data_IF_451682396075
#
_entry.id   IF_451682396075
#
_cell.length_a   1.000
_cell.length_b   1.000
_cell.length_c   1.000
_cell.angle_alpha   90.00
_cell.angle_beta   90.00
_cell.angle_gamma   90.00
#
_symmetry.space_group_name_H-M   'P 1'
#
loop_
_entity.id
_entity.type
_entity.pdbx_description
1 polymer ?
#
# COMPACT_ATOMS: atom_id res chain seq x y z
N UNK A 1 48.89 34.83 -80.28
CA UNK A 1 48.70 33.09 -79.80
C UNK A 1 47.02 33.19 -79.63
N UNK A 2 46.15 33.47 -80.24
CA UNK A 2 45.26 31.91 -80.81
C UNK A 2 45.20 31.24 -79.65
N UNK A 3 43.67 30.89 -79.16
CA UNK A 3 42.41 30.51 -79.51
C UNK A 3 41.65 30.80 -79.72
N UNK A 4 40.93 31.14 -81.05
CA UNK A 4 39.24 31.52 -81.03
C UNK A 4 38.23 30.52 -80.69
N UNK A 5 36.87 31.73 -80.34
CA UNK A 5 35.72 31.43 -80.94
C UNK A 5 34.95 29.75 -80.73
N UNK A 6 33.55 29.66 -80.32
CA UNK A 6 32.62 29.39 -80.79
C UNK A 6 31.10 29.94 -80.50
N UNK A 7 30.67 31.14 -81.21
CA UNK A 7 29.00 30.96 -81.30
C UNK A 7 28.70 30.04 -82.17
N UNK A 8 27.47 28.97 -82.28
CA UNK A 8 26.67 29.13 -83.22
C UNK A 8 25.29 28.90 -82.41
N UNK A 9 24.12 30.00 -82.70
CA UNK A 9 22.94 29.80 -83.38
C UNK A 9 22.71 28.54 -84.17
N UNK A 10 21.49 28.00 -84.24
CA UNK A 10 20.75 28.32 -85.43
C UNK A 10 19.26 27.30 -85.00
N UNK A 11 18.29 27.81 -85.00
CA UNK A 11 16.85 28.15 -85.68
C UNK A 11 15.68 26.97 -85.49
N UNK A 12 14.70 27.42 -84.99
CA UNK A 12 13.15 27.30 -85.64
C UNK A 12 12.35 26.12 -85.92
N UNK A 13 11.53 25.66 -85.47
CA UNK A 13 10.43 25.69 -85.87
C UNK A 13 9.10 26.21 -84.69
N UNK A 14 7.72 27.21 -85.00
CA UNK A 14 6.81 27.51 -84.11
C UNK A 14 5.67 26.14 -84.17
N UNK A 15 4.71 25.82 -83.64
CA UNK A 15 3.60 25.88 -83.39
C UNK A 15 2.85 25.39 -82.06
N UNK A 16 1.49 26.18 -82.36
CA UNK A 16 0.39 26.15 -81.76
C UNK A 16 0.23 26.31 -79.86
N UNK A 17 -0.87 26.93 -80.05
CA UNK A 17 -1.83 27.36 -78.65
C UNK A 17 -2.29 26.35 -78.31
N UNK A 18 -2.29 26.17 -76.38
CA UNK A 18 -3.05 25.45 -75.82
C UNK A 18 -3.10 26.27 -74.32
N UNK A 19 -3.77 27.07 -74.19
CA UNK A 19 -4.48 27.34 -72.81
C UNK A 19 -4.92 26.22 -72.39
N UNK A 20 -3.87 26.09 -71.41
CA UNK A 20 -4.24 24.49 -70.53
C UNK A 20 -5.16 25.71 -69.54
N UNK A 21 -6.56 25.22 -69.58
CA UNK A 21 -7.42 25.81 -68.66
C UNK A 21 -6.98 24.69 -67.78
N UNK A 22 -7.47 25.54 -66.59
CA UNK A 22 -7.15 24.82 -65.13
C UNK A 22 -7.87 23.82 -65.12
N UNK A 23 -7.47 22.23 -65.40
CA UNK A 23 -8.21 20.87 -65.25
C UNK A 23 -8.80 21.19 -63.57
N UNK A 24 -10.21 20.76 -63.76
CA UNK A 24 -11.22 21.06 -62.44
C UNK A 24 -10.60 19.41 -62.12
N UNK A 25 -10.09 19.97 -61.02
CA UNK A 25 -9.15 18.56 -60.21
C UNK A 25 -10.30 17.73 -59.78
N UNK A 26 -9.96 16.39 -60.12
CA UNK A 26 -11.52 15.47 -60.00
C UNK A 26 -11.79 15.49 -58.02
N UNK A 27 -13.29 15.33 -58.10
CA UNK A 27 -13.43 15.33 -56.91
C UNK A 27 -12.69 14.59 -55.70
N UNK A 28 -12.54 13.54 -56.33
CA UNK A 28 -11.53 12.91 -55.43
C UNK A 28 -10.08 12.94 -55.21
N UNK A 29 -9.51 13.63 -56.19
CA UNK A 29 -8.03 14.41 -55.96
C UNK A 29 -8.41 15.66 -54.77
N UNK A 30 -9.63 16.16 -54.72
CA UNK A 30 -10.01 17.08 -53.59
C UNK A 30 -10.35 17.00 -52.25
N UNK A 31 -10.92 15.65 -52.78
CA UNK A 31 -11.53 14.67 -51.28
C UNK A 31 -9.78 14.63 -50.76
N UNK A 32 -9.48 13.58 -51.45
CA UNK A 32 -8.19 13.65 -50.57
C UNK A 32 -7.14 14.42 -50.33
N UNK A 33 -6.52 15.54 -50.71
CA UNK A 33 -6.08 16.56 -50.66
C UNK A 33 -6.84 17.64 -49.41
N UNK A 34 -8.00 17.61 -49.44
CA UNK A 34 -9.12 17.67 -48.15
C UNK A 34 -8.56 16.97 -47.02
N UNK A 35 -8.96 15.83 -47.27
CA UNK A 35 -8.55 15.07 -46.08
C UNK A 35 -7.36 15.11 -45.50
N UNK A 36 -6.34 14.82 -46.45
CA UNK A 36 -4.74 14.93 -45.78
C UNK A 36 -4.25 16.20 -45.21
N UNK A 37 -4.76 17.45 -45.92
CA UNK A 37 -5.70 19.00 -45.16
C UNK A 37 -6.09 18.53 -43.83
N UNK A 38 -6.91 17.96 -42.81
CA UNK A 38 -7.28 17.97 -42.06
C UNK A 38 -6.21 17.15 -41.23
N UNK A 39 -6.20 15.94 -41.84
CA UNK A 39 -4.87 15.18 -41.17
C UNK A 39 -3.42 15.41 -40.52
N UNK A 40 -3.23 16.95 -41.40
CA UNK A 40 -2.30 17.62 -41.06
C UNK A 40 -2.82 18.96 -39.90
N UNK A 41 -4.04 19.19 -39.78
CA UNK A 41 -4.26 20.15 -38.93
C UNK A 41 -4.07 19.28 -37.64
N UNK A 42 -4.56 18.21 -37.80
CA UNK A 42 -5.07 17.25 -36.65
C UNK A 42 -3.62 17.21 -35.85
N UNK A 43 -2.82 16.86 -36.73
CA UNK A 43 -1.54 16.46 -36.41
C UNK A 43 -0.47 17.53 -35.58
N UNK A 44 -0.42 18.29 -36.25
CA UNK A 44 -0.26 19.86 -35.80
C UNK A 44 -0.74 20.19 -34.69
N UNK A 45 -2.15 19.85 -34.55
CA UNK A 45 -3.10 20.87 -33.27
C UNK A 45 -2.54 19.50 -32.03
N UNK A 46 -2.29 18.12 -32.56
CA UNK A 46 -2.12 17.19 -31.48
C UNK A 46 -0.94 17.32 -31.05
N UNK A 47 0.31 17.94 -32.26
CA UNK A 47 1.34 17.82 -31.37
C UNK A 47 2.09 19.02 -30.25
N UNK A 48 1.14 19.94 -30.99
CA UNK A 48 1.08 21.49 -30.05
C UNK A 48 0.23 21.00 -28.83
N UNK A 49 -0.56 20.56 -28.74
CA UNK A 49 -1.14 20.22 -27.03
C UNK A 49 -0.33 19.13 -26.62
N UNK A 50 0.43 18.09 -27.00
CA UNK A 50 1.36 17.57 -26.53
C UNK A 50 2.12 18.28 -25.58
N UNK A 51 3.05 18.94 -26.80
CA UNK A 51 3.79 19.71 -26.23
C UNK A 51 3.97 21.00 -25.32
N UNK A 52 2.36 21.40 -25.55
CA UNK A 52 1.92 22.33 -24.81
C UNK A 52 1.66 21.84 -22.74
N UNK A 53 0.98 19.99 -23.19
CA UNK A 53 1.12 19.67 -21.94
C UNK A 53 2.14 19.42 -21.31
N UNK A 54 3.35 18.72 -22.04
CA UNK A 54 4.21 18.40 -21.47
C UNK A 54 5.89 19.33 -21.00
N UNK A 55 5.55 20.63 -21.90
CA UNK A 55 6.69 21.81 -21.55
C UNK A 55 6.55 23.06 -21.64
N UNK A 56 5.21 23.33 -22.06
CA UNK A 56 5.21 25.00 -21.95
C UNK A 56 4.27 25.55 -20.87
N UNK A 57 3.21 24.49 -20.71
CA UNK A 57 2.03 24.80 -19.09
C UNK A 57 1.74 23.67 -17.98
N UNK A 58 2.89 23.32 -17.22
CA UNK A 58 2.75 22.03 -16.75
C UNK A 58 2.09 23.15 -15.32
N UNK A 59 1.66 24.14 -15.38
CA UNK A 59 1.36 24.93 -14.07
C UNK A 59 -0.29 25.14 -13.93
N UNK A 60 -0.79 25.44 -15.67
CA UNK A 60 -2.47 25.89 -15.28
C UNK A 60 -3.20 24.59 -15.86
N UNK A 61 -2.85 23.58 -15.76
CA UNK A 61 -4.05 22.64 -15.07
C UNK A 61 -3.94 22.60 -13.86
N UNK A 62 -5.14 22.98 -13.24
CA UNK A 62 -5.06 22.84 -11.50
C UNK A 62 -4.92 21.63 -11.04
N UNK A 63 -4.06 21.19 -10.33
CA UNK A 63 -3.12 19.81 -9.77
C UNK A 63 -1.91 19.74 -10.44
N UNK A 64 -0.95 19.68 -10.07
CA UNK A 64 0.06 19.49 -10.55
C UNK A 64 0.07 18.00 -11.20
N UNK A 65 1.13 18.13 -12.46
CA UNK A 65 0.70 16.77 -13.42
C UNK A 65 1.77 15.76 -12.39
N UNK A 66 0.77 15.14 -11.67
CA UNK A 66 1.51 13.76 -10.69
C UNK A 66 2.06 12.54 -11.57
N UNK A 67 2.44 12.60 -12.78
CA UNK A 67 3.26 11.52 -13.51
C UNK A 67 4.88 11.94 -13.46
N UNK A 68 5.04 11.31 -12.27
CA UNK A 68 7.01 10.76 -11.86
C UNK A 68 7.12 12.58 -11.11
N UNK A 69 7.43 11.86 -9.96
CA UNK A 69 8.26 13.14 -9.08
C UNK A 69 9.69 12.93 -10.07
N UNK A 70 9.45 13.95 -10.91
CA UNK A 70 11.06 13.89 -11.37
C UNK A 70 12.22 13.90 -10.38
N UNK A 71 12.88 12.81 -10.69
CA UNK A 71 14.09 13.00 -9.51
C UNK A 71 15.39 14.12 -10.16
N UNK A 72 15.01 14.59 -10.98
CA UNK A 72 15.67 16.08 -11.98
C UNK A 72 16.40 16.85 -10.65
N UNK A 73 17.24 17.32 -10.58
CA UNK A 73 17.43 17.73 -9.45
C UNK A 73 17.71 17.43 -7.62
N UNK A 74 17.31 16.49 -7.74
CA UNK A 74 17.36 15.08 -6.53
C UNK A 74 18.74 15.36 -6.36
N UNK A 75 19.80 15.50 -5.05
CA UNK A 75 21.05 15.21 -4.46
C UNK A 75 20.86 13.64 -4.53
N UNK A 76 21.73 12.71 -4.68
CA UNK A 76 21.84 11.75 -4.69
C UNK A 76 22.55 11.41 -3.45
N UNK A 77 22.15 10.77 -2.32
CA UNK A 77 22.96 10.55 -1.53
C UNK A 77 24.03 9.59 -1.34
N UNK A 78 25.42 9.94 -0.64
CA UNK A 78 26.41 9.02 -0.98
C UNK A 78 26.42 8.04 0.15
N UNK A 79 26.44 6.54 -0.61
CA UNK A 79 26.80 5.21 0.19
C UNK A 79 27.45 5.08 1.41
N UNK A 80 28.31 5.98 1.19
CA UNK A 80 29.62 6.13 2.81
C UNK A 80 28.28 6.90 3.63
N UNK A 81 27.54 7.85 3.56
CA UNK A 81 26.88 8.59 4.73
C UNK A 81 25.54 7.51 4.63
N UNK A 82 25.53 6.39 4.41
CA UNK A 82 23.99 5.42 3.99
C UNK A 82 24.60 4.46 5.00
N UNK A 83 26.13 3.71 4.99
CA UNK A 83 27.05 2.81 5.39
C UNK A 83 27.05 3.30 6.89
N UNK A 84 27.39 4.38 7.08
CA UNK A 84 27.81 5.62 8.67
C UNK A 84 26.61 5.24 9.65
N UNK A 85 25.64 6.01 8.95
CA UNK A 85 23.83 5.54 9.69
C UNK A 85 23.47 4.54 10.48
N UNK A 86 24.16 3.24 9.04
CA UNK A 86 24.03 1.83 9.40
C UNK A 86 24.89 1.25 10.38
N UNK A 87 26.11 1.87 10.71
CA UNK A 87 26.94 1.61 11.38
C UNK A 87 26.68 2.24 12.51
N UNK A 88 26.37 3.34 12.66
CA UNK A 88 25.83 4.24 14.20
C UNK A 88 25.05 3.50 14.79
N UNK A 89 23.37 3.17 13.83
CA UNK A 89 22.36 2.63 14.64
C UNK A 89 22.58 0.82 14.90
N UNK A 90 23.49 0.22 14.11
CA UNK A 90 24.11 -1.36 14.35
C UNK A 90 24.99 -0.92 15.78
N UNK A 91 25.44 -0.05 16.79
CA UNK A 91 25.84 0.30 18.21
C UNK A 91 25.03 0.40 18.83
N UNK A 92 24.02 0.92 18.54
CA UNK A 92 22.56 1.01 19.93
C UNK A 92 22.01 -0.15 20.04
N UNK A 93 21.72 -0.40 21.55
CA UNK A 93 21.43 -1.33 21.97
C UNK A 93 20.19 -1.85 21.96
N UNK A 94 20.05 -3.21 22.38
CA UNK A 94 18.39 -3.92 21.70
C UNK A 94 18.62 -3.75 19.83
N UNK A 95 19.55 -3.44 19.04
CA UNK A 95 19.67 -3.36 17.36
C UNK A 95 20.21 -4.76 17.00
N UNK A 96 19.40 -5.64 16.34
CA UNK A 96 20.25 -6.38 15.65
C UNK A 96 21.13 -6.21 14.23
N UNK A 97 20.37 -5.31 13.39
CA UNK A 97 20.14 -4.72 12.19
C UNK A 97 19.96 -3.50 11.59
N UNK A 98 20.71 -3.02 10.98
CA UNK A 98 19.37 -1.40 10.17
C UNK A 98 20.21 -1.70 8.84
N UNK A 99 18.95 -1.88 7.93
CA UNK A 99 18.88 -1.50 6.37
C UNK A 99 18.33 -0.29 6.22
N UNK A 100 19.23 0.42 5.70
CA UNK A 100 18.61 1.65 4.96
C UNK A 100 18.27 1.42 3.26
N UNK A 101 17.95 2.03 2.56
CA UNK A 101 17.79 1.83 1.09
C UNK A 101 16.86 2.72 0.75
N UNK A 102 17.41 3.72 -0.80
CA UNK A 102 16.78 4.37 -1.30
C UNK A 102 16.23 4.51 -2.29
N UNK A 103 14.65 4.64 -2.58
CA UNK A 103 14.05 4.51 -3.66
C UNK A 103 13.35 5.81 -4.49
N UNK A 104 14.01 6.23 -5.17
CA UNK A 104 13.51 7.71 -5.36
C UNK A 104 13.65 8.72 -4.84
N UNK A 105 12.97 9.04 -4.35
CA UNK A 105 12.48 10.36 -3.28
C UNK A 105 12.09 9.79 -2.12
N UNK A 106 12.18 8.75 -1.57
CA UNK A 106 11.79 7.78 -0.14
C UNK A 106 12.97 7.21 -0.08
N UNK A 107 13.16 7.50 1.65
CA UNK A 107 14.26 6.65 2.37
C UNK A 107 13.63 5.66 3.28
N UNK A 108 13.92 4.43 3.34
CA UNK A 108 13.23 3.13 4.07
C UNK A 108 14.77 3.09 4.95
N UNK A 109 13.91 2.96 6.46
CA UNK A 109 15.46 2.65 7.23
C UNK A 109 14.37 1.76 7.90
N UNK A 110 14.77 0.40 7.80
CA UNK A 110 14.34 -0.70 8.39
C UNK A 110 15.65 -1.21 9.40
N UNK A 111 15.10 -1.62 10.61
CA UNK A 111 16.09 -1.44 11.90
C UNK A 111 14.97 -2.55 12.28
N UNK A 112 15.99 -3.67 12.84
CA UNK A 112 15.99 -5.08 13.58
C UNK A 112 16.03 -5.19 14.64
N UNK A 113 15.39 -5.31 15.87
CA UNK A 113 15.60 -5.15 17.61
C UNK A 113 15.77 -6.98 17.92
N UNK A 114 15.63 -6.83 18.94
CA UNK A 114 16.34 -7.90 19.71
C UNK A 114 14.38 -8.06 20.34
N UNK A 115 14.29 -9.57 20.49
CA UNK A 115 12.65 -9.71 20.85
C UNK A 115 12.76 -9.23 22.49
N UNK A 116 13.50 -8.79 23.37
CA UNK A 116 13.15 -8.47 24.57
C UNK A 116 13.42 -6.98 24.59
N UNK A 117 13.44 -6.41 23.82
CA UNK A 117 13.28 -4.70 23.05
C UNK A 117 12.37 -3.64 23.21
N UNK A 118 11.87 -2.84 23.94
CA UNK A 118 10.11 -2.63 24.21
C UNK A 118 10.11 -1.77 23.41
N UNK A 119 9.07 -2.03 22.29
CA UNK A 119 8.88 -0.90 21.25
C UNK A 119 9.17 0.37 21.25
N UNK A 120 9.11 1.37 22.30
CA UNK A 120 9.22 2.29 22.71
C UNK A 120 10.70 2.66 21.99
N UNK A 121 11.68 2.02 23.41
CA UNK A 121 12.69 2.14 22.60
C UNK A 121 13.49 1.66 21.40
N UNK A 122 12.98 0.97 20.65
CA UNK A 122 12.84 0.60 19.53
C UNK A 122 12.61 1.63 18.36
N UNK A 123 11.39 2.41 18.48
CA UNK A 123 10.86 3.71 17.88
C UNK A 123 11.91 4.53 17.97
N UNK A 124 12.56 4.86 19.23
CA UNK A 124 13.15 6.22 19.90
C UNK A 124 15.09 5.50 19.28
N UNK A 125 15.27 4.61 19.11
CA UNK A 125 16.76 4.15 18.48
C UNK A 125 15.98 4.32 16.70
N UNK A 126 15.19 3.83 16.03
CA UNK A 126 14.86 4.20 14.92
C UNK A 126 15.10 5.89 14.30
N UNK A 127 14.45 6.42 15.27
CA UNK A 127 14.38 8.06 15.13
C UNK A 127 16.06 8.85 15.43
N UNK A 128 16.47 7.84 16.06
CA UNK A 128 18.05 8.68 16.28
C UNK A 128 18.72 8.43 14.67
N UNK A 129 18.38 6.98 14.70
CA UNK A 129 18.77 6.58 13.17
C UNK A 129 18.90 7.29 11.98
N UNK A 130 17.22 8.01 11.82
CA UNK A 130 17.08 8.93 10.92
C UNK A 130 17.68 10.23 10.55
N UNK A 131 17.56 10.70 12.10
CA UNK A 131 18.16 11.82 12.56
C UNK A 131 19.72 12.17 12.44
N UNK A 132 20.41 10.80 12.76
CA UNK A 132 22.01 10.97 11.81
C UNK A 132 21.94 11.29 11.18
N UNK A 133 21.11 10.26 9.99
CA UNK A 133 21.00 10.51 8.59
C UNK A 133 20.90 11.78 8.24
N UNK A 134 19.66 12.39 8.45
CA UNK A 134 19.51 13.68 8.15
C UNK A 134 20.50 14.88 8.04
N UNK A 135 21.28 14.63 9.34
CA UNK A 135 22.18 15.78 9.93
C UNK A 135 23.42 15.43 9.03
N UNK A 136 23.88 14.43 8.72
CA UNK A 136 24.86 13.78 7.94
C UNK A 136 24.54 14.52 6.10
N UNK A 137 23.64 13.71 5.89
CA UNK A 137 23.13 14.58 4.53
C UNK A 137 22.85 16.04 4.53
N UNK A 138 22.35 16.84 5.45
CA UNK A 138 22.48 18.10 5.45
C UNK A 138 23.63 18.77 5.46
N UNK A 139 24.89 18.51 6.39
CA UNK A 139 26.37 18.33 6.48
C UNK A 139 26.92 18.38 5.23
N UNK A 140 26.27 17.39 4.47
CA UNK A 140 27.39 17.22 2.81
C UNK A 140 26.92 18.19 1.99
N UNK A 141 25.06 18.42 2.00
CA UNK A 141 24.73 18.72 1.31
C UNK A 141 23.73 20.14 1.87
N UNK A 142 23.30 20.98 2.27
CA UNK A 142 22.92 21.55 2.80
C UNK A 142 21.38 21.94 2.55
N UNK A 143 20.40 21.26 3.35
CA UNK A 143 19.13 21.05 3.07
C UNK A 143 18.49 20.07 2.14
N UNK A 144 19.60 19.23 2.10
CA UNK A 144 19.02 18.04 0.94
C UNK A 144 18.11 16.85 1.46
N UNK A 145 17.97 16.65 2.87
CA UNK A 145 17.05 15.86 3.79
C UNK A 145 15.89 16.17 3.58
N UNK A 146 15.53 17.37 3.23
CA UNK A 146 14.07 18.01 2.75
C UNK A 146 13.18 17.31 1.38
N UNK A 147 14.49 17.01 0.68
CA UNK A 147 14.19 16.60 -0.54
C UNK A 147 12.97 15.21 -0.57
N UNK A 148 13.68 14.61 0.48
CA UNK A 148 13.20 13.10 0.97
C UNK A 148 12.12 12.97 2.23
N UNK A 149 11.45 11.68 1.97
CA UNK A 149 10.55 11.39 2.63
C UNK A 149 10.73 9.87 3.64
N UNK A 150 11.11 10.28 4.74
CA UNK A 150 11.65 9.22 5.53
C UNK A 150 10.36 8.05 5.82
N UNK A 151 10.58 6.63 6.03
CA UNK A 151 10.07 5.71 6.04
C UNK A 151 10.37 4.49 7.06
N UNK A 152 10.03 4.53 7.91
CA UNK A 152 10.43 4.00 9.55
C UNK A 152 9.94 2.64 9.83
N UNK A 153 10.70 1.70 9.79
CA UNK A 153 10.40 0.47 9.82
C UNK A 153 10.69 -0.55 11.03
N UNK A 154 10.25 -0.60 12.00
CA UNK A 154 10.58 -1.14 13.63
C UNK A 154 10.02 -2.76 13.69
N UNK A 155 11.23 -3.68 13.86
CA UNK A 155 10.30 -5.07 14.07
C UNK A 155 11.59 -6.18 14.56
N UNK A 156 10.89 -6.89 15.88
CA UNK A 156 11.77 -7.95 16.21
C UNK A 156 11.66 -9.16 15.63
N UNK A 157 10.81 -9.33 14.31
CA UNK A 157 11.61 -10.59 13.76
C UNK A 157 11.41 -10.05 12.05
N UNK A 158 11.41 -10.88 11.34
CA UNK A 158 11.10 -10.77 9.84
C UNK A 158 9.76 -10.72 9.51
N UNK A 159 9.48 -9.30 8.35
CA UNK A 159 7.94 -9.02 8.51
C UNK A 159 6.96 -10.48 7.80
N UNK A 160 7.42 -11.32 7.35
CA UNK A 160 6.53 -12.58 6.86
C UNK A 160 6.33 -13.71 8.43
N UNK A 161 7.41 -13.65 8.74
CA UNK A 161 7.10 -14.50 10.19
C UNK A 161 6.48 -13.12 11.29
N UNK A 162 6.35 -12.36 11.33
CA UNK A 162 5.71 -11.44 11.73
C UNK A 162 4.33 -11.56 11.63
N UNK A 163 3.74 -11.52 10.44
CA UNK A 163 2.62 -11.65 9.92
C UNK A 163 1.62 -13.26 10.24
N UNK A 164 2.70 -14.33 10.39
CA UNK A 164 2.33 -15.61 10.56
C UNK A 164 2.29 -15.57 11.66
N UNK A 165 2.96 -15.41 12.69
CA UNK A 165 2.84 -15.25 14.09
C UNK A 165 1.71 -14.77 14.93
N UNK A 166 1.61 -13.80 14.45
CA UNK A 166 -0.05 -12.55 14.46
C UNK A 166 -0.76 -13.47 13.43
N UNK A 167 -0.94 -13.60 13.12
CA UNK A 167 -1.97 -14.82 12.67
C UNK A 167 -2.64 -15.61 13.59
N UNK A 168 -1.27 -16.58 14.11
CA UNK A 168 -1.76 -17.68 14.38
C UNK A 168 -1.64 -17.31 16.11
N UNK A 169 -1.74 -16.27 16.62
CA UNK A 169 -2.42 -15.67 17.88
C UNK A 169 -3.58 -15.19 18.03
N UNK A 170 -3.80 -14.44 16.86
CA UNK A 170 -5.73 -14.21 16.55
C UNK A 170 -6.17 -14.85 16.34
N UNK A 171 -5.64 -16.39 15.97
CA UNK A 171 -6.63 -17.63 15.73
C UNK A 171 -6.81 -18.22 16.95
N UNK A 172 -5.81 -18.14 17.37
CA UNK A 172 -5.64 -19.07 18.92
C UNK A 172 -6.77 -17.87 20.02
N UNK A 173 -6.48 -16.82 19.96
CA UNK A 173 -7.18 -15.51 20.43
C UNK A 173 -9.19 -15.79 20.19
N UNK A 174 -9.29 -15.76 18.61
CA UNK A 174 -10.26 -16.38 18.62
C UNK A 174 -11.22 -17.73 18.62
N UNK A 175 -10.06 -18.74 18.99
CA UNK A 175 -10.58 -20.10 19.15
C UNK A 175 -11.50 -19.96 21.22
N UNK A 176 -9.95 -19.19 21.67
CA UNK A 176 -10.66 -19.28 23.11
C UNK A 176 -11.69 -18.26 23.56
N UNK A 177 -11.85 -17.28 22.53
CA UNK A 177 -13.33 -16.61 22.99
C UNK A 177 -14.41 -17.46 22.42
N UNK A 178 -14.26 -18.08 21.15
CA UNK A 178 -15.68 -19.10 21.02
C UNK A 178 -15.76 -20.21 22.15
N UNK A 179 -15.02 -20.86 22.53
CA UNK A 179 -15.01 -21.72 23.66
C UNK A 179 -15.13 -21.12 24.58
N UNK A 180 -15.08 -20.09 25.22
CA UNK A 180 -15.59 -19.38 26.28
C UNK A 180 -17.07 -19.17 26.49
N UNK A 181 -17.65 -18.71 24.67
CA UNK A 181 -18.75 -18.44 24.94
C UNK A 181 -19.59 -19.55 24.88
N UNK A 182 -18.85 -20.67 24.44
CA UNK A 182 -19.87 -22.25 24.31
C UNK A 182 -19.78 -22.60 25.89
N UNK A 183 -18.62 -22.37 26.53
CA UNK A 183 -19.03 -22.46 28.19
C UNK A 183 -19.62 -21.92 28.91
N UNK A 184 -19.55 -20.69 28.93
CA UNK A 184 -20.97 -20.29 29.31
C UNK A 184 -22.52 -20.74 28.88
N UNK A 185 -22.70 -20.77 27.76
CA UNK A 185 -23.80 -21.69 27.23
C UNK A 185 -24.44 -22.50 27.74
N UNK A 186 -22.99 -23.71 27.53
CA UNK A 186 -23.31 -25.27 28.20
C UNK A 186 -23.37 -24.42 30.14
N UNK A 187 -22.67 -24.13 30.52
CA UNK A 187 -22.87 -24.04 32.09
C UNK A 187 -23.98 -23.60 32.35
N UNK A 188 -24.69 -22.38 31.18
CA UNK A 188 -26.07 -21.95 31.20
C UNK A 188 -27.52 -23.11 31.80
N UNK A 189 -26.79 -23.70 30.74
CA UNK A 189 -27.94 -25.05 30.84
C UNK A 189 -27.70 -26.11 31.55
N UNK A 190 -26.57 -26.31 32.48
CA UNK A 190 -26.52 -27.36 33.33
C UNK A 190 -26.77 -26.45 34.76
N UNK A 191 -26.96 -25.58 34.77
CA UNK A 191 -27.62 -24.77 35.58
C UNK A 191 -29.14 -24.57 35.59
N UNK A 192 -29.91 -24.09 34.30
CA UNK A 192 -31.03 -24.47 33.81
C UNK A 192 -31.46 -25.40 32.92
N UNK A 193 -31.64 -26.54 32.95
CA UNK A 193 -31.81 -27.85 31.74
C UNK A 193 -33.41 -27.85 31.34
N UNK A 194 -33.49 -26.76 30.56
CA UNK A 194 -34.36 -26.66 29.70
C UNK A 194 -34.59 -26.63 28.26
N UNK A 195 -35.78 -27.05 27.45
CA UNK A 195 -35.18 -28.05 26.15
C UNK A 195 -34.93 -26.55 25.25
N UNK A 196 -34.98 -24.96 25.83
CA UNK A 196 -34.56 -24.40 25.08
C UNK A 196 -32.92 -23.62 25.46
N UNK A 197 -32.79 -23.76 26.73
CA UNK A 197 -31.47 -24.10 27.11
C UNK A 197 -30.42 -25.00 26.57
N UNK A 198 -30.75 -26.35 26.17
CA UNK A 198 -30.12 -27.56 26.02
C UNK A 198 -29.97 -27.40 23.88
N UNK A 199 -31.25 -26.53 23.60
CA UNK A 199 -31.19 -26.27 22.18
C UNK A 199 -30.00 -25.61 21.48
N UNK A 200 -29.84 -24.24 22.43
CA UNK A 200 -29.20 -23.12 22.31
C UNK A 200 -27.38 -23.78 22.63
N UNK A 201 -27.32 -24.52 23.31
CA UNK A 201 -26.18 -25.54 23.94
C UNK A 201 -25.28 -26.00 22.63
N UNK A 202 -26.63 -27.10 22.33
CA UNK A 202 -26.35 -27.61 21.02
C UNK A 202 -26.26 -27.29 19.53
N UNK A 203 -26.51 -26.57 19.47
CA UNK A 203 -26.70 -25.12 18.20
C UNK A 203 -25.24 -24.45 18.54
N UNK A 204 -24.56 -23.72 19.43
CA UNK A 204 -23.69 -22.87 19.51
C UNK A 204 -22.16 -24.11 19.44
N UNK A 205 -22.36 -25.37 20.12
CA UNK A 205 -21.24 -26.79 19.88
C UNK A 205 -21.27 -26.90 18.52
N UNK A 206 -22.72 -26.89 17.73
CA UNK A 206 -22.51 -27.86 15.92
C UNK A 206 -21.48 -26.41 15.68
N UNK A 207 -21.57 -25.39 15.79
CA UNK A 207 -20.42 -24.06 15.29
C UNK A 207 -19.58 -24.29 15.57
N UNK A 208 -18.75 -24.79 16.19
CA UNK A 208 -17.68 -25.21 16.70
C UNK A 208 -17.06 -26.64 16.56
N UNK A 209 -18.12 -27.87 15.76
CA UNK A 209 -18.09 -28.75 15.76
C UNK A 209 -16.65 -28.83 14.23
N UNK A 210 -16.97 -28.25 13.06
CA UNK A 210 -15.78 -28.34 12.45
C UNK A 210 -14.25 -27.26 12.10
N UNK A 211 -14.42 -26.34 13.51
CA UNK A 211 -12.70 -25.65 13.84
C UNK A 211 -12.35 -26.25 15.02
N UNK A 212 -12.59 -26.64 16.28
CA UNK A 212 -12.51 -27.64 17.38
C UNK A 212 -13.18 -28.76 17.81
N UNK A 213 -13.13 -30.07 16.60
CA UNK A 213 -13.51 -30.48 17.20
C UNK A 213 -13.36 -31.42 18.70
N UNK A 214 -12.32 -31.46 19.28
CA UNK A 214 -12.04 -31.97 20.78
C UNK A 214 -13.13 -31.28 21.66
N UNK A 215 -12.67 -30.69 21.59
CA UNK A 215 -13.50 -29.21 22.40
C UNK A 215 -15.25 -29.56 22.53
N UNK A 216 -15.60 -29.70 20.95
CA UNK A 216 -16.95 -29.72 20.85
C UNK A 216 -17.41 -31.21 21.14
N UNK A 217 -16.90 -31.99 20.85
CA UNK A 217 -16.83 -33.32 21.80
C UNK A 217 -17.23 -32.98 23.04
N UNK A 218 -16.40 -32.71 23.96
CA UNK A 218 -16.04 -32.55 25.37
C UNK A 218 -17.42 -32.02 25.99
N UNK A 219 -17.89 -30.79 25.26
CA UNK A 219 -19.11 -29.94 25.54
C UNK A 219 -20.39 -30.96 25.26
N UNK A 220 -20.38 -31.44 24.49
CA UNK A 220 -21.52 -32.37 23.82
C UNK A 220 -21.66 -33.25 24.69
N UNK A 221 -20.60 -34.21 25.44
CA UNK A 221 -20.68 -34.63 26.63
C UNK A 221 -21.78 -34.46 27.39
N UNK A 222 -21.11 -33.03 28.08
CA UNK A 222 -21.91 -32.55 28.96
C UNK A 222 -23.12 -32.35 28.81
N UNK A 223 -23.65 -31.66 27.51
CA UNK A 223 -25.28 -31.67 27.25
C UNK A 223 -25.77 -32.84 27.64
N UNK A 224 -25.40 -33.87 26.52
CA UNK A 224 -25.83 -35.57 26.34
C UNK A 224 -26.28 -35.96 27.78
N UNK A 225 -25.61 -35.54 29.00
CA UNK A 225 -25.50 -36.41 30.12
C UNK A 225 -26.95 -34.74 30.77
N UNK A 226 -27.57 -34.03 30.72
CA UNK A 226 -28.38 -33.31 31.13
C UNK A 226 -29.87 -34.01 30.61
N UNK A 227 -30.56 -34.02 31.89
CA UNK A 227 -31.99 -34.57 32.19
C UNK A 227 -32.81 -33.24 31.97
N UNK A 228 -33.49 -33.06 30.96
CA UNK A 228 -34.40 -31.81 30.59
C UNK A 228 -35.35 -32.04 32.02
N UNK A 229 -35.67 -30.60 32.24
CA UNK A 229 -36.81 -30.29 33.82
C UNK A 229 -38.31 -30.59 33.22
N UNK A 230 -38.83 -30.86 33.78
CA UNK A 230 -40.32 -31.10 33.52
C UNK A 230 -41.09 -29.56 33.80
N UNK A 231 -42.10 -29.56 33.25
CA UNK A 231 -42.84 -28.20 32.73
C UNK A 231 -43.18 -27.77 34.89
N UNK A 232 -43.34 -28.74 35.59
CA UNK A 232 -43.79 -28.28 36.95
C UNK A 232 -41.98 -27.89 37.58
N UNK A 233 -41.43 -28.66 36.82
CA UNK A 233 -39.95 -28.36 37.61
C UNK A 233 -39.47 -26.73 37.24
N UNK A 234 -39.86 -26.52 36.00
CA UNK A 234 -39.82 -24.92 35.50
C UNK A 234 -40.71 -23.97 36.10
N UNK A 235 -41.80 -23.90 36.44
CA UNK A 235 -42.55 -23.24 37.35
C UNK A 235 -42.13 -23.09 38.87
N UNK A 236 -41.23 -24.03 39.41
CA UNK A 236 -40.80 -23.94 40.38
C UNK A 236 -39.77 -23.22 40.90
N UNK A 237 -39.12 -22.83 39.21
CA UNK A 237 -37.37 -22.17 39.62
C UNK A 237 -37.72 -20.63 39.23
N UNK A 238 -39.18 -20.41 39.07
CA UNK A 238 -39.65 -19.50 38.90
C UNK A 238 -38.95 -18.54 37.57
N UNK A 239 -38.81 -16.77 37.76
CA UNK A 239 -38.00 -16.76 36.23
C UNK A 239 -36.44 -16.60 36.36
N UNK A 240 -36.19 -17.20 35.15
CA UNK A 240 -35.19 -17.77 35.29
C UNK A 240 -34.50 -16.53 34.12
N UNK A 241 -32.99 -16.10 34.82
CA UNK A 241 -32.27 -15.13 34.19
C UNK A 241 -32.24 -15.12 32.64
N UNK A 242 -31.84 -13.95 32.26
CA UNK A 242 -31.45 -14.18 30.48
C UNK A 242 -29.50 -14.10 30.75
N UNK A 243 -29.16 -14.78 29.75
CA UNK A 243 -27.95 -15.22 29.57
C UNK A 243 -27.29 -14.35 28.07
N UNK A 244 -27.38 -13.28 28.78
CA UNK A 244 -25.88 -12.24 27.90
C UNK A 244 -24.83 -12.70 27.49
N UNK A 245 -24.66 -12.58 26.59
CA UNK A 245 -23.08 -13.58 25.71
C UNK A 245 -22.30 -12.66 24.91
N UNK A 246 -21.31 -11.79 25.07
CA UNK A 246 -20.29 -10.84 24.67
C UNK A 246 -20.52 -11.71 23.25
N UNK A 247 -20.67 -11.01 21.91
CA UNK A 247 -20.07 -11.29 20.87
C UNK A 247 -18.86 -10.50 20.06
N UNK A 248 -18.60 -9.61 20.72
CA UNK A 248 -17.18 -8.81 20.58
C UNK A 248 -15.92 -9.34 20.26
N UNK A 249 -15.80 -9.81 19.45
CA UNK A 249 -14.48 -10.51 19.28
C UNK A 249 -13.34 -9.62 18.99
N UNK A 250 -12.97 -8.85 19.65
CA UNK A 250 -11.56 -7.79 19.79
C UNK A 250 -10.22 -8.27 20.95
N UNK A 251 -9.49 -8.56 19.64
CA UNK A 251 -7.79 -9.13 20.10
C UNK A 251 -7.36 -8.00 20.97
N UNK A 252 -7.72 -7.91 21.92
CA UNK A 252 -6.91 -6.62 22.93
C UNK A 252 -5.66 -6.62 22.78
N UNK A 253 -4.65 -7.19 22.26
CA UNK A 253 -3.43 -7.00 22.17
C UNK A 253 -2.71 -7.47 21.18
N UNK A 254 -3.52 -7.25 19.54
CA UNK A 254 -2.26 -7.22 18.23
C UNK A 254 -0.81 -7.07 18.63
N UNK A 255 -0.13 -7.82 18.20
CA UNK A 255 1.52 -7.35 18.66
C UNK A 255 1.92 -6.45 18.24
N UNK A 256 3.02 -5.20 19.38
CA UNK A 256 3.28 -4.55 19.19
C UNK A 256 4.38 -4.53 17.75
N UNK A 257 4.89 -5.11 16.98
CA UNK A 257 5.90 -5.05 16.33
C UNK A 257 4.71 -5.62 15.07
N UNK A 258 4.87 -5.57 13.75
CA UNK A 258 6.23 -4.17 13.06
C UNK A 258 5.61 -3.17 13.41
N UNK A 259 6.19 -2.13 13.75
CA UNK A 259 5.67 -0.76 13.91
C UNK A 259 6.36 0.23 12.83
N UNK A 260 5.83 1.27 12.38
CA UNK A 260 5.70 1.68 11.08
C UNK A 260 5.74 3.88 11.74
N UNK A 261 6.74 4.11 11.24
CA UNK A 261 7.08 5.58 11.73
C UNK A 261 7.43 6.23 10.18
N UNK A 262 6.79 7.57 9.77
CA UNK A 262 6.98 8.38 9.01
C UNK A 262 7.73 9.78 9.49
N UNK A 263 8.51 10.24 9.13
CA UNK A 263 9.15 12.03 9.49
C UNK A 263 7.63 12.19 8.42
N UNK A 264 7.30 13.94 9.83
CA UNK A 264 6.59 14.30 9.06
C UNK A 264 7.12 15.46 8.93
N UNK A 265 7.56 16.16 7.46
CA UNK A 265 8.49 17.34 6.94
C UNK A 265 7.47 18.61 7.74
N UNK A 266 6.73 18.93 7.62
CA UNK A 266 6.08 20.12 8.42
C UNK A 266 6.20 20.28 9.89
N UNK A 267 6.50 19.54 10.56
CA UNK A 267 6.57 18.94 11.94
C UNK A 267 7.92 19.15 12.51
N UNK A 268 8.60 18.22 11.63
CA UNK A 268 9.90 17.83 11.80
C UNK A 268 10.00 16.68 12.99
N UNK A 269 8.61 16.04 12.57
CA UNK A 269 8.29 14.58 14.19
C UNK A 269 8.34 13.55 13.30
N UNK A 270 8.54 12.53 14.24
CA UNK A 270 8.09 11.22 13.59
C UNK A 270 6.54 10.70 14.36
N UNK A 271 5.30 10.23 12.84
CA UNK A 271 4.33 9.98 13.62
C UNK A 271 4.66 8.54 13.19
N UNK A 272 4.26 7.54 14.27
CA UNK A 272 4.35 6.41 14.68
C UNK A 272 2.76 5.48 14.67
N UNK A 273 2.71 4.39 14.05
CA UNK A 273 1.29 3.97 13.81
C UNK A 273 1.36 2.06 14.53
#
# INVERSE_FOLDING_TARGET
>A
MATEKKKNTTNEKPKTQTSKGKKARSKNEIALYSFIGVLAVVTVLFAYNVISYFYIEPTKAAGKPQYGDRLDGLVTIDQSIINDAQSYGSGLSGVQSVNITVEGMIVYIDVRVDSTTALTTAQANTEKISDYLIDAMDKANANSSQAYNFQLVVANEDPKTLVDTNRAEELDYIKQHDVAIVEQVVGYAEEYPTVANIERANKNIAYMQTSYPEEAAAFQKRVDALTELTAEQEEALGEIPTLEVDKEIKPSSIAEYPSWGTLNPETGKYDWK
#
